data_IF_044955058204
#
_entry.id   IF_044955058204
#
_cell.length_a   1.000
_cell.length_b   1.000
_cell.length_c   1.000
_cell.angle_alpha   90.00
_cell.angle_beta   90.00
_cell.angle_gamma   90.00
#
_symmetry.space_group_name_H-M   'P 1'
#
loop_
_entity.id
_entity.type
_entity.pdbx_description
1 polymer ?
#
# COMPACT_ATOMS: atom_id res chain seq x y z
N UNK A 1 -34.99 -35.70 55.97
CA UNK A 1 -34.53 -35.89 54.39
C UNK A 1 -35.08 -34.99 52.91
N UNK A 2 -33.63 -33.67 53.06
CA UNK A 2 -33.52 -33.11 51.74
C UNK A 2 -32.66 -33.57 50.91
N UNK A 3 -33.37 -33.55 50.44
CA UNK A 3 -32.98 -33.77 48.71
C UNK A 3 -32.31 -33.05 48.08
N UNK A 4 -30.69 -32.76 47.96
CA UNK A 4 -29.72 -32.06 47.14
C UNK A 4 -30.04 -32.34 45.31
N UNK A 5 -30.78 -31.07 44.90
CA UNK A 5 -30.64 -31.57 43.43
C UNK A 5 -29.47 -30.65 42.80
N UNK A 6 -28.82 -31.46 42.14
CA UNK A 6 -27.38 -30.70 41.01
C UNK A 6 -27.84 -29.95 40.05
N UNK A 7 -27.41 -28.82 40.21
CA UNK A 7 -27.69 -27.65 39.12
C UNK A 7 -26.15 -27.60 38.51
N UNK A 8 -27.12 -28.19 37.09
CA UNK A 8 -26.34 -28.36 35.68
C UNK A 8 -25.57 -27.26 35.37
N UNK A 9 -24.13 -26.96 35.48
CA UNK A 9 -23.15 -26.21 34.80
C UNK A 9 -23.84 -26.65 33.43
N UNK A 10 -24.30 -25.56 32.71
CA UNK A 10 -24.31 -24.74 31.19
C UNK A 10 -22.95 -24.50 30.82
N UNK A 11 -21.96 -25.64 30.84
CA UNK A 11 -20.67 -24.44 29.78
C UNK A 11 -21.34 -24.44 28.75
N UNK A 12 -21.56 -23.08 28.54
CA UNK A 12 -21.33 -22.54 27.29
C UNK A 12 -20.19 -22.97 26.61
N UNK A 13 -20.63 -23.88 25.62
CA UNK A 13 -19.01 -24.13 24.27
C UNK A 13 -19.27 -22.29 23.65
N UNK A 14 -18.32 -21.58 23.39
CA UNK A 14 -17.80 -21.47 22.46
C UNK A 14 -18.13 -20.24 21.93
N UNK A 15 -18.31 -19.02 21.88
CA UNK A 15 -17.87 -18.35 20.87
C UNK A 15 -16.99 -17.84 20.77
N UNK A 16 -16.33 -18.62 19.21
CA UNK A 16 -15.10 -18.33 18.88
C UNK A 16 -15.62 -16.88 18.35
N UNK A 17 -14.25 -16.54 19.01
CA UNK A 17 -13.42 -15.23 18.09
C UNK A 17 -12.52 -15.53 17.13
N UNK A 18 -13.46 -15.62 16.03
CA UNK A 18 -12.49 -15.57 14.63
C UNK A 18 -12.85 -14.45 14.21
N UNK A 19 -12.32 -13.32 13.99
CA UNK A 19 -12.52 -12.46 13.17
C UNK A 19 -12.62 -12.87 12.25
N UNK A 20 -14.00 -12.79 11.21
CA UNK A 20 -13.91 -12.85 9.59
C UNK A 20 -13.34 -11.79 8.68
N UNK A 21 -11.78 -11.63 9.12
CA UNK A 21 -10.96 -10.41 8.86
C UNK A 21 -10.10 -11.09 8.38
N UNK A 22 -8.94 -10.76 7.70
CA UNK A 22 -7.22 -11.12 8.13
C UNK A 22 -6.57 -9.25 7.79
N UNK A 23 -5.38 -9.75 7.71
CA UNK A 23 -4.44 -8.53 8.05
C UNK A 23 -3.36 -8.88 6.49
N UNK A 24 -3.28 -7.88 5.61
CA UNK A 24 -2.47 -7.68 4.56
C UNK A 24 -1.27 -7.49 5.09
N UNK A 25 -0.46 -7.56 4.78
CA UNK A 25 1.29 -6.91 4.85
C UNK A 25 1.73 -6.94 3.73
N UNK A 26 2.44 -5.98 3.13
CA UNK A 26 3.45 -4.81 2.31
C UNK A 26 4.49 -4.73 2.88
N UNK A 27 5.94 -5.47 2.02
CA UNK A 27 7.11 -4.63 1.78
C UNK A 27 7.67 -4.33 0.75
N UNK A 28 8.37 -3.21 0.87
CA UNK A 28 8.75 -2.25 -0.11
C UNK A 28 9.82 -1.54 -0.05
N UNK A 29 10.18 -1.52 -1.35
CA UNK A 29 12.14 -0.72 -1.25
C UNK A 29 12.16 0.53 -2.64
N UNK A 30 12.06 1.90 -2.65
CA UNK A 30 12.08 2.28 -3.74
C UNK A 30 13.48 2.74 -3.68
N UNK A 31 13.95 2.76 -5.19
CA UNK A 31 15.30 2.28 -5.48
C UNK A 31 15.21 3.62 -6.85
N UNK A 32 16.41 4.49 -7.20
CA UNK A 32 16.55 5.08 -8.49
C UNK A 32 16.80 3.99 -9.28
N UNK A 33 17.34 4.77 -10.40
CA UNK A 33 17.98 3.97 -12.14
C UNK A 33 19.06 3.19 -11.53
N UNK A 34 19.72 3.65 -10.62
CA UNK A 34 20.82 2.42 -10.54
C UNK A 34 21.11 1.80 -8.97
N UNK A 35 19.89 1.33 -9.31
CA UNK A 35 19.46 0.20 -7.46
C UNK A 35 19.28 0.53 -6.85
N UNK A 36 19.89 2.06 -6.31
CA UNK A 36 20.16 2.64 -5.30
C UNK A 36 18.97 2.52 -4.39
N UNK A 37 18.62 2.22 -3.05
CA UNK A 37 17.82 2.66 -2.49
C UNK A 37 17.57 4.19 -2.15
N UNK A 38 16.42 4.68 -2.77
CA UNK A 38 15.94 5.84 -1.76
C UNK A 38 15.28 5.53 -0.90
N UNK A 39 14.33 4.86 -0.88
CA UNK A 39 13.45 4.67 0.56
C UNK A 39 13.11 3.43 1.00
N UNK A 40 13.16 3.02 1.77
CA UNK A 40 13.82 3.40 3.17
C UNK A 40 15.24 3.11 2.88
N UNK A 41 15.98 4.44 2.52
CA UNK A 41 17.44 4.93 2.37
C UNK A 41 18.01 4.48 4.05
N UNK A 42 18.76 3.89 4.50
CA UNK A 42 19.01 3.17 5.84
C UNK A 42 19.57 3.85 6.81
N UNK A 43 19.73 5.24 5.90
CA UNK A 43 20.30 6.46 6.65
C UNK A 43 18.74 6.61 7.91
N UNK A 44 18.62 6.19 9.12
CA UNK A 44 18.26 7.13 10.07
C UNK A 44 18.52 7.76 10.87
N UNK A 45 18.03 8.76 10.17
CA UNK A 45 18.51 10.27 10.39
C UNK A 45 17.01 10.26 11.75
N UNK A 46 18.09 10.90 12.61
CA UNK A 46 17.14 11.53 13.82
C UNK A 46 15.88 12.34 13.52
N UNK A 47 15.84 12.98 12.49
CA UNK A 47 14.75 13.67 11.51
C UNK A 47 13.55 12.30 11.07
N UNK A 48 13.97 11.64 11.60
CA UNK A 48 12.69 10.21 11.26
C UNK A 48 11.15 10.47 11.20
N UNK A 49 10.50 11.65 11.43
CA UNK A 49 9.37 12.22 11.34
C UNK A 49 8.82 12.89 10.02
N UNK A 50 10.02 12.87 9.18
CA UNK A 50 9.37 13.48 7.32
C UNK A 50 8.36 12.08 7.03
N UNK A 51 7.14 12.79 7.35
CA UNK A 51 5.82 12.42 6.60
C UNK A 51 6.43 12.48 5.25
N UNK A 52 6.69 13.28 4.68
CA UNK A 52 7.19 13.57 3.61
C UNK A 52 8.40 12.97 2.54
N UNK A 53 8.02 12.21 1.81
CA UNK A 53 9.72 11.79 0.89
C UNK A 53 9.65 13.08 -0.40
N UNK A 54 10.02 14.08 0.17
CA UNK A 54 10.02 15.22 -1.31
C UNK A 54 11.07 14.87 -1.95
N UNK A 55 10.96 14.38 -3.00
CA UNK A 55 11.85 14.08 -4.59
C UNK A 55 12.04 15.09 -5.41
N UNK A 56 12.84 15.99 -6.17
CA UNK A 56 12.89 16.52 -7.13
C UNK A 56 12.25 16.06 -8.49
N UNK A 57 11.49 16.75 -8.49
CA UNK A 57 10.51 17.12 -9.98
C UNK A 57 10.46 17.70 -10.76
N UNK A 58 10.14 18.30 -12.22
CA UNK A 58 10.10 19.35 -12.75
C UNK A 58 8.38 19.10 -13.35
N UNK A 59 7.91 20.44 -13.54
CA UNK A 59 6.53 20.42 -14.60
C UNK A 59 6.86 21.82 -15.04
N UNK A 60 6.27 21.51 -16.84
CA UNK A 60 6.82 22.55 -17.87
C UNK A 60 8.82 22.93 -17.06
N UNK A 61 8.77 24.55 -17.00
CA UNK A 61 10.27 24.79 -17.03
C UNK A 61 10.46 25.25 -14.89
N UNK A 62 9.43 24.76 -14.38
CA UNK A 62 9.33 24.83 -12.86
C UNK A 62 10.28 23.84 -12.33
N UNK A 63 10.98 23.94 -11.01
CA UNK A 63 11.34 22.99 -10.38
C UNK A 63 10.58 22.52 -9.09
N UNK A 64 10.26 21.59 -8.73
CA UNK A 64 9.37 21.69 -7.12
C UNK A 64 9.84 20.52 -6.76
N UNK A 65 9.09 19.98 -5.42
CA UNK A 65 9.51 18.64 -4.57
C UNK A 65 7.95 18.26 -4.84
N UNK A 66 8.12 16.50 -5.26
CA UNK A 66 6.88 16.00 -4.43
C UNK A 66 6.97 15.10 -3.71
N UNK A 67 6.15 14.46 -2.88
CA UNK A 67 5.80 12.99 -2.58
C UNK A 67 5.17 12.26 -2.93
N UNK A 68 6.56 11.03 -2.96
CA UNK A 68 6.34 9.55 -3.23
C UNK A 68 5.34 8.96 -2.39
N UNK A 69 4.53 8.19 -2.55
CA UNK A 69 4.00 6.78 -1.92
C UNK A 69 3.53 5.63 -2.27
N UNK A 70 3.24 4.73 -1.15
CA UNK A 70 2.66 3.31 -2.15
C UNK A 70 1.19 3.08 -1.30
N UNK A 71 1.05 3.10 -2.64
CA UNK A 71 -0.85 2.80 -2.10
C UNK A 71 -1.10 1.41 -2.92
N UNK A 72 -1.71 0.82 -1.38
CA UNK A 72 -2.42 -0.47 -1.86
C UNK A 72 -4.05 -0.64 -2.19
N UNK A 73 -4.13 -1.61 -3.37
CA UNK A 73 -5.60 -1.34 -3.88
C UNK A 73 -5.58 -2.55 -3.92
N UNK A 74 -7.28 -3.03 -2.99
CA UNK A 74 -7.83 -4.80 -3.22
C UNK A 74 -8.96 -4.31 -3.73
N UNK A 75 -9.72 -4.92 -4.78
CA UNK A 75 -10.81 -5.21 -5.69
C UNK A 75 -11.13 -6.64 -5.61
N UNK A 76 -12.39 -6.79 -5.41
CA UNK A 76 -13.02 -7.86 -5.58
C UNK A 76 -13.30 -8.05 -6.87
N UNK A 77 -12.66 -9.40 -7.57
CA UNK A 77 -12.64 -10.32 -8.70
C UNK A 77 -14.13 -10.25 -9.43
N UNK A 78 -15.16 -10.74 -8.58
CA UNK A 78 -16.36 -10.86 -8.64
C UNK A 78 -17.64 -9.48 -8.80
N UNK A 79 -16.81 -8.44 -8.92
CA UNK A 79 -17.55 -7.56 -8.90
C UNK A 79 -17.63 -6.74 -10.30
N UNK A 80 -19.27 -6.86 -10.18
CA UNK A 80 -19.38 -6.50 -11.91
C UNK A 80 -19.12 -5.33 -12.57
N UNK A 81 -18.68 -3.85 -11.72
CA UNK A 81 -18.27 -3.21 -12.71
C UNK A 81 -16.71 -3.12 -12.56
N UNK A 82 -15.76 -4.39 -12.53
CA UNK A 82 -14.39 -4.52 -12.48
C UNK A 82 -13.96 -3.25 -11.50
N UNK A 83 -12.38 -3.99 -11.19
CA UNK A 83 -11.40 -3.60 -10.25
C UNK A 83 -10.91 -1.85 -11.44
N UNK A 84 -11.29 -1.53 -11.87
CA UNK A 84 -10.76 0.14 -12.20
C UNK A 84 -12.52 0.82 -11.39
N UNK A 85 -13.14 0.59 -11.22
CA UNK A 85 -14.41 1.25 -10.56
C UNK A 85 -14.68 0.94 -8.82
N UNK A 86 -14.31 2.14 -8.13
CA UNK A 86 -14.34 2.58 -6.34
C UNK A 86 -15.12 1.55 -5.85
N UNK A 87 -16.31 1.33 -6.18
CA UNK A 87 -17.46 0.29 -5.73
C UNK A 87 -17.05 -1.10 -5.64
N UNK A 88 -15.98 -1.17 -6.45
CA UNK A 88 -15.82 -3.19 -6.35
C UNK A 88 -13.93 -2.75 -5.05
N UNK A 89 -13.88 -1.78 -4.46
CA UNK A 89 -12.91 -2.00 -3.48
C UNK A 89 -13.16 -2.65 -2.30
N UNK A 90 -12.61 -3.28 -1.92
CA UNK A 90 -12.89 -4.28 -0.66
C UNK A 90 -13.13 -3.86 0.30
N UNK A 91 -11.80 -2.33 0.34
CA UNK A 91 -11.75 -1.75 1.20
C UNK A 91 -10.91 -0.44 0.51
N UNK A 92 -11.23 0.84 1.63
CA UNK A 92 -10.53 2.04 1.09
C UNK A 92 -8.70 1.96 0.28
N UNK A 93 -8.81 2.36 -0.89
CA UNK A 93 -7.02 2.29 -1.01
C UNK A 93 -6.15 2.97 0.06
N UNK A 94 -5.17 2.54 0.60
CA UNK A 94 -4.65 2.73 1.39
C UNK A 94 -3.04 3.02 0.94
N UNK A 95 -2.76 4.09 1.72
CA UNK A 95 -1.66 4.69 1.21
C UNK A 95 -0.53 4.16 2.26
N UNK A 96 0.37 3.95 2.18
CA UNK A 96 1.51 3.37 3.20
C UNK A 96 2.66 5.35 3.43
N UNK A 97 3.09 5.38 4.45
CA UNK A 97 3.97 6.04 4.67
C UNK A 97 5.58 5.81 4.07
N UNK A 98 5.87 6.57 3.27
CA UNK A 98 7.36 5.94 2.75
C UNK A 98 8.60 6.17 3.29
N UNK A 99 8.28 6.61 4.23
CA UNK A 99 9.77 6.01 5.91
C UNK A 99 9.65 4.92 6.09
N UNK A 100 8.61 3.89 5.62
CA UNK A 100 8.53 2.58 6.11
C UNK A 100 9.32 1.86 5.15
N UNK A 101 9.39 0.59 5.65
CA UNK A 101 9.95 -0.53 4.83
C UNK A 101 9.18 -1.81 4.47
N UNK A 102 8.13 -1.55 5.28
CA UNK A 102 6.68 -2.07 5.86
C UNK A 102 5.46 -1.46 6.17
N UNK A 103 4.38 -2.27 5.72
CA UNK A 103 3.54 -1.50 6.08
C UNK A 103 2.05 -3.11 6.47
N UNK A 104 1.19 -2.45 7.36
CA UNK A 104 0.38 -3.34 7.72
C UNK A 104 -1.12 -2.61 7.13
N UNK A 105 -1.94 -3.40 6.48
CA UNK A 105 -3.53 -3.60 5.88
C UNK A 105 -4.54 -4.35 7.08
N UNK A 106 -4.79 -3.73 8.60
CA UNK A 106 -5.99 -4.74 8.82
C UNK A 106 -6.83 -4.73 8.68
N UNK A 107 -8.04 -5.83 9.53
CA UNK A 107 -9.29 -5.67 9.20
C UNK A 107 -9.64 -5.77 7.49
N UNK A 108 -9.00 -6.42 6.82
CA UNK A 108 -9.40 -6.91 5.65
C UNK A 108 -10.33 -8.16 5.33
N UNK A 109 -11.61 -7.83 5.26
CA UNK A 109 -12.60 -9.30 5.01
C UNK A 109 -12.01 -10.32 4.35
N UNK A 110 -12.61 -11.33 5.21
CA UNK A 110 -11.79 -12.23 4.80
C UNK A 110 -12.73 -13.02 3.39
N UNK A 111 -11.94 -13.74 2.87
CA UNK A 111 -12.99 -14.59 1.49
C UNK A 111 -11.61 -15.65 1.02
N UNK A 112 -12.78 -16.70 0.76
CA UNK A 112 -12.65 -17.71 0.30
C UNK A 112 -12.30 -18.03 -1.91
N UNK A 113 -12.68 -16.19 -2.27
CA UNK A 113 -12.55 -15.99 -3.53
C UNK A 113 -11.22 -15.41 -3.59
N UNK A 114 -10.26 -15.14 -4.14
CA UNK A 114 -9.53 -14.10 -4.67
C UNK A 114 -9.54 -12.95 -4.75
N UNK A 115 -8.77 -11.82 -3.83
CA UNK A 115 -9.24 -10.32 -4.02
C UNK A 115 -7.87 -10.03 -4.67
N UNK A 116 -8.24 -9.19 -5.93
CA UNK A 116 -7.10 -9.01 -6.78
C UNK A 116 -6.40 -7.14 -6.05
N UNK A 117 -4.88 -7.63 -5.80
CA UNK A 117 -4.04 -6.50 -5.14
C UNK A 117 -3.23 -6.21 -5.93
N UNK A 118 -3.02 -5.01 -6.09
CA UNK A 118 -2.69 -3.55 -6.90
C UNK A 118 -1.59 -2.82 -5.83
N UNK A 119 -0.57 -2.76 -6.01
CA UNK A 119 0.53 -1.44 -5.64
C UNK A 119 0.66 -1.06 -6.63
N UNK A 120 0.31 0.28 -6.34
CA UNK A 120 0.69 1.47 -7.08
C UNK A 120 1.46 2.26 -6.25
N UNK A 121 2.54 3.12 -7.55
CA UNK A 121 3.15 4.42 -7.11
C UNK A 121 2.01 5.75 -6.99
N UNK A 122 1.93 6.85 -5.81
CA UNK A 122 0.92 7.75 -5.82
C UNK A 122 2.55 8.84 -5.68
N UNK A 123 1.76 9.83 -6.25
CA UNK A 123 2.47 10.81 -6.32
C UNK A 123 1.68 12.71 -5.73
N UNK A 124 2.09 13.28 -4.74
CA UNK A 124 1.68 14.13 -4.68
C UNK A 124 2.25 15.60 -4.42
N UNK A 125 1.97 16.58 -4.87
CA UNK A 125 3.14 17.75 -4.67
C UNK A 125 1.61 19.11 -4.51
N UNK A 126 1.93 19.18 -3.52
CA UNK A 126 0.60 20.03 -2.90
C UNK A 126 1.09 21.47 -2.44
N UNK A 127 2.33 21.49 -3.31
CA UNK A 127 2.48 23.40 -3.39
C UNK A 127 1.87 23.93 -4.75
N UNK A 128 1.27 22.53 -5.08
CA UNK A 128 0.53 22.87 -6.46
C UNK A 128 -0.57 22.27 -6.84
N UNK A 129 -1.41 21.32 -5.35
CA UNK A 129 -2.41 20.80 -5.30
C UNK A 129 -2.91 19.66 -6.73
N UNK A 130 -1.23 18.91 -7.29
CA UNK A 130 -1.48 18.13 -7.81
C UNK A 130 -1.82 16.39 -7.32
N UNK A 131 -1.97 15.89 -7.90
CA UNK A 131 -2.12 14.33 -7.41
C UNK A 131 -2.18 13.50 -8.90
N UNK A 132 -0.90 12.76 -8.72
CA UNK A 132 -0.93 11.83 -9.74
C UNK A 132 -0.92 10.37 -9.43
N UNK A 133 -1.42 9.38 -10.18
CA UNK A 133 -1.09 7.91 -10.22
C UNK A 133 -1.33 7.44 -11.76
N UNK A 134 -0.81 6.12 -11.74
CA UNK A 134 -0.95 5.42 -12.50
C UNK A 134 0.82 6.31 -13.64
N UNK A 135 1.49 6.67 -13.12
CA UNK A 135 2.95 7.11 -13.69
C UNK A 135 3.37 6.59 -14.97
N UNK A 136 3.62 6.86 -15.84
CA UNK A 136 4.31 6.11 -17.10
C UNK A 136 5.12 5.11 -16.79
N UNK A 137 4.77 3.55 -17.15
CA UNK A 137 5.87 2.86 -17.15
C UNK A 137 7.69 3.12 -17.20
N UNK A 138 8.27 4.08 -17.95
CA UNK A 138 9.28 4.75 -18.58
C UNK A 138 9.88 5.85 -17.14
N UNK A 139 8.93 5.91 -16.02
CA UNK A 139 9.17 6.94 -14.99
C UNK A 139 9.50 5.96 -13.86
N UNK A 140 8.38 5.30 -13.91
CA UNK A 140 8.43 3.99 -12.59
C UNK A 140 7.92 3.02 -13.01
N UNK A 141 9.14 1.63 -12.74
CA UNK A 141 8.97 0.42 -12.89
C UNK A 141 7.96 -0.12 -11.29
N UNK A 142 6.73 -0.41 -11.39
CA UNK A 142 5.60 -1.09 -10.29
C UNK A 142 5.22 -2.39 -11.18
N UNK A 143 5.44 -3.33 -9.88
CA UNK A 143 5.44 -4.56 -10.01
C UNK A 143 3.74 -5.11 -10.87
N UNK A 144 3.30 -6.47 -11.17
CA UNK A 144 1.80 -6.23 -11.66
C UNK A 144 1.33 -6.88 -10.54
N UNK A 145 -0.55 -6.32 -10.85
CA UNK A 145 -1.21 -6.80 -9.88
C UNK A 145 -1.19 -8.08 -9.32
N UNK A 146 -1.60 -8.18 -8.41
CA UNK A 146 -1.71 -10.22 -7.91
C UNK A 146 -2.85 -10.76 -7.06
N UNK A 147 -3.24 -11.81 -7.63
CA UNK A 147 -4.45 -12.07 -7.22
C UNK A 147 -4.19 -13.54 -5.80
N UNK A 148 -5.08 -12.78 -4.70
CA UNK A 148 -4.75 -13.66 -3.35
C UNK A 148 -5.86 -13.77 -2.64
N UNK A 149 -6.12 -14.94 -1.91
CA UNK A 149 -7.07 -15.37 -0.83
C UNK A 149 -6.60 -14.81 0.33
N UNK A 150 -7.77 -13.69 1.18
CA UNK A 150 -7.58 -13.24 2.65
C UNK A 150 -8.43 -14.47 3.69
N UNK A 151 -7.65 -14.71 4.44
CA UNK A 151 -8.05 -15.82 5.47
C UNK A 151 -8.29 -15.19 7.23
N UNK A 152 -9.34 -15.30 7.61
CA UNK A 152 -9.37 -15.13 9.03
C UNK A 152 -8.43 -15.36 9.93
N UNK A 153 -8.05 -14.57 10.31
CA UNK A 153 -7.09 -14.44 11.33
C UNK A 153 -5.78 -14.86 10.54
N UNK A 154 -5.55 -14.33 9.42
CA UNK A 154 -3.96 -14.90 8.99
C UNK A 154 -3.18 -13.88 8.27
N UNK A 155 -2.32 -13.73 8.44
CA UNK A 155 -1.67 -12.53 7.55
C UNK A 155 -1.47 -12.74 5.85
N UNK A 156 -2.03 -12.09 5.54
CA UNK A 156 -1.53 -12.47 3.87
C UNK A 156 -0.42 -11.56 3.25
N UNK A 157 0.93 -12.10 3.51
CA UNK A 157 2.02 -11.20 2.67
C UNK A 157 1.92 -11.15 1.33
N UNK A 158 2.11 -10.34 1.19
CA UNK A 158 2.34 -9.21 -0.30
C UNK A 158 3.75 -9.37 -0.20
N UNK A 159 4.90 -10.32 -0.99
CA UNK A 159 6.30 -10.02 -1.12
C UNK A 159 6.85 -8.99 -1.37
N UNK A 160 8.14 -8.55 -0.81
CA UNK A 160 8.91 -7.48 -1.06
C UNK A 160 8.76 -6.76 -2.70
N UNK A 161 8.67 -5.68 -2.46
CA UNK A 161 7.99 -5.06 -4.21
C UNK A 161 9.55 -4.01 -4.12
N UNK A 162 9.73 -3.90 -5.09
CA UNK A 162 10.95 -2.91 -5.68
C UNK A 162 10.19 -1.90 -6.63
N UNK A 163 10.10 -0.79 -6.18
CA UNK A 163 9.53 0.14 -7.10
C UNK A 163 11.00 1.08 -7.80
N UNK A 164 11.16 0.73 -8.76
CA UNK A 164 12.19 1.82 -9.53
C UNK A 164 11.76 3.26 -10.24
N UNK A 165 12.64 4.20 -9.70
CA UNK A 165 12.63 5.68 -10.06
C UNK A 165 13.23 6.05 -11.12
N UNK A 166 13.16 6.34 -12.49
CA UNK A 166 14.12 7.49 -12.95
C UNK A 166 14.25 8.71 -12.70
N UNK A 167 14.62 9.15 -11.55
CA UNK A 167 15.57 9.78 -10.86
C UNK A 167 17.07 9.34 -10.64
N UNK A 168 17.89 10.67 -11.21
CA UNK A 168 19.54 10.52 -10.37
C UNK A 168 19.43 11.56 -9.43
N UNK A 169 20.04 11.02 -8.15
CA UNK A 169 20.03 11.87 -6.62
C UNK A 169 21.20 12.29 -6.30
N UNK A 170 22.41 11.99 -7.34
CA UNK A 170 23.53 12.32 -7.27
C UNK A 170 24.09 13.22 -8.85
N UNK A 171 23.16 13.32 -9.48
CA UNK A 171 22.87 14.07 -10.41
C UNK A 171 22.13 15.59 -10.47
N UNK A 172 21.68 16.08 -12.09
CA UNK A 172 20.84 17.32 -11.88
C UNK A 172 19.85 16.60 -12.15
N UNK A 173 19.25 15.48 -12.44
CA UNK A 173 17.51 15.09 -12.90
C UNK A 173 16.76 14.61 -11.89
N UNK A 174 15.91 16.02 -12.19
CA UNK A 174 14.49 15.72 -11.39
C UNK A 174 13.31 15.03 -12.55
N UNK A 175 12.72 14.37 -11.63
CA UNK A 175 11.45 13.44 -12.57
C UNK A 175 10.60 14.14 -13.15
N UNK A 176 10.74 14.69 -14.69
CA UNK A 176 9.72 14.96 -15.76
C UNK A 176 8.10 14.77 -15.84
N UNK A 177 7.49 15.48 -14.66
CA UNK A 177 6.06 15.46 -14.29
C UNK A 177 5.59 15.16 -15.37
N UNK A 178 5.27 15.95 -16.04
CA UNK A 178 4.58 15.66 -17.70
C UNK A 178 4.45 14.98 -18.48
N UNK A 179 5.91 14.42 -18.55
CA UNK A 179 6.59 13.19 -19.20
C UNK A 179 5.59 11.90 -18.68
N UNK A 180 5.76 11.59 -17.00
CA UNK A 180 5.71 11.12 -16.79
C UNK A 180 3.55 10.67 -16.78
N UNK A 181 2.95 11.70 -17.13
CA UNK A 181 1.44 11.20 -17.09
C UNK A 181 0.71 12.27 -16.51
N UNK A 182 1.26 12.94 -14.97
CA UNK A 182 1.06 13.98 -14.13
C UNK A 182 0.93 15.37 -15.22
N UNK A 183 -0.47 15.58 -15.38
CA UNK A 183 -0.69 17.09 -16.12
C UNK A 183 -2.07 17.52 -16.59
#
# INVERSE_FOLDING_TARGET
MRRLLPALLAAGLGGGCGSDEGSVELAWVIVDRDGEPIFPGGAFSLDAERSTCGLPGTLGDRDLSFDLRVELEICDTECDAGCESEECLVVPRHAFACNSARGNLPAVPASDLPYRFTVRAALSAPSIELECRDLDPTCIAVPSSRDREVRAGLVTDLLVYQLALDVDRDGDRALPLEDCGCG
#
